data_IF_049095745891
#
_entry.id   IF_049095745891
#
_cell.length_a   1.000
_cell.length_b   1.000
_cell.length_c   1.000
_cell.angle_alpha   90.00
_cell.angle_beta   90.00
_cell.angle_gamma   90.00
#
_symmetry.space_group_name_H-M   'P 1'
#
loop_
_entity.id
_entity.type
_entity.pdbx_description
1 polymer ?
#
# COMPACT_ATOMS: atom_id res chain seq x y z
N UNK A 1 2.02 -9.33 11.96
CA UNK A 1 0.31 -8.94 11.90
C UNK A 1 1.42 -8.22 10.61
N UNK A 2 0.59 -8.55 8.78
CA UNK A 2 1.00 -7.67 8.22
C UNK A 2 0.26 -6.33 7.83
N UNK A 3 0.89 -5.07 7.78
CA UNK A 3 -0.20 -3.90 7.73
C UNK A 3 0.70 -3.12 6.63
N UNK A 4 0.28 -3.41 5.56
CA UNK A 4 0.49 -2.40 3.95
C UNK A 4 -0.03 -1.29 4.36
N UNK A 5 0.28 -0.28 4.52
CA UNK A 5 0.02 0.95 4.31
C UNK A 5 -0.05 1.61 1.98
N UNK A 6 -0.87 1.60 1.67
CA UNK A 6 -1.34 1.75 0.68
C UNK A 6 -2.25 3.21 0.09
N UNK A 7 -1.71 4.26 -0.48
CA UNK A 7 -2.48 5.30 -1.43
C UNK A 7 -3.29 5.19 -2.83
N UNK A 8 -4.39 5.41 -2.65
CA UNK A 8 -4.80 4.95 -3.56
C UNK A 8 -6.22 6.56 -4.14
N UNK A 9 -5.75 7.00 -5.43
CA UNK A 9 -6.62 7.69 -5.88
C UNK A 9 -8.29 7.46 -5.96
N UNK A 10 -8.68 8.43 -5.12
CA UNK A 10 -10.71 7.83 -4.98
C UNK A 10 -11.38 8.38 -6.18
N UNK A 11 -10.81 9.00 -7.32
CA UNK A 11 -11.60 8.84 -8.67
C UNK A 11 -10.91 7.49 -9.96
N UNK A 12 -9.54 8.41 -9.56
CA UNK A 12 -8.86 7.41 -11.26
C UNK A 12 -8.77 6.05 -10.63
N UNK A 13 -8.65 5.26 -9.12
CA UNK A 13 -8.13 4.20 -8.92
C UNK A 13 -6.65 3.59 -8.56
N UNK A 14 -5.86 5.04 -8.93
CA UNK A 14 -4.73 4.54 -9.23
C UNK A 14 -3.89 4.44 -7.76
N UNK A 15 -2.90 3.31 -7.99
CA UNK A 15 -2.30 3.19 -6.33
C UNK A 15 -0.94 4.44 -6.64
N UNK A 16 -0.90 5.13 -5.90
CA UNK A 16 0.09 6.00 -6.04
C UNK A 16 1.39 5.75 -5.58
N UNK A 17 1.49 4.90 -3.99
CA UNK A 17 2.25 4.88 -3.01
C UNK A 17 1.92 3.47 -2.33
N UNK A 18 2.88 2.59 -1.59
CA UNK A 18 2.85 2.09 -0.65
C UNK A 18 4.13 1.71 0.53
N UNK A 19 3.80 1.51 1.67
CA UNK A 19 4.75 1.03 2.14
C UNK A 19 4.09 0.28 3.57
N UNK A 20 5.34 -0.76 4.78
CA UNK A 20 4.88 -1.40 6.01
C UNK A 20 5.00 -1.00 6.83
N UNK A 21 4.04 -1.02 7.65
CA UNK A 21 4.31 -1.02 8.95
C UNK A 21 4.58 -2.54 9.96
N UNK A 22 5.89 -2.41 11.09
CA UNK A 22 5.92 -3.40 11.68
C UNK A 22 4.92 -3.00 12.67
N UNK A 23 4.68 -3.76 12.75
CA UNK A 23 3.45 -4.21 14.38
C UNK A 23 4.07 -5.12 15.27
N UNK A 24 4.22 -5.06 16.66
CA UNK A 24 3.81 -5.82 17.49
C UNK A 24 2.39 -6.71 17.71
N UNK A 25 2.22 -8.07 17.80
CA UNK A 25 1.15 -8.69 17.79
C UNK A 25 0.18 -7.84 18.79
N UNK A 26 -1.03 -7.28 18.50
CA UNK A 26 -2.59 -6.49 19.31
C UNK A 26 -3.17 -7.69 19.20
N UNK A 27 -4.59 -7.41 19.89
CA UNK A 27 -5.50 -8.26 20.71
C UNK A 27 -5.19 -9.44 21.72
N UNK A 28 -6.51 -10.53 22.21
CA UNK A 28 -6.45 -11.64 22.63
C UNK A 28 -5.43 -11.93 22.26
N UNK A 29 -4.31 -12.89 23.64
CA UNK A 29 -3.65 -13.43 23.49
C UNK A 29 -3.96 -14.72 24.34
N UNK A 30 -3.56 -15.93 23.26
CA UNK A 30 -3.44 -17.47 24.41
C UNK A 30 -2.38 -17.48 25.11
N UNK A 31 -2.34 -18.13 26.37
CA UNK A 31 -0.93 -17.92 26.98
C UNK A 31 0.46 -18.70 26.06
N UNK A 32 0.14 -19.46 25.38
CA UNK A 32 1.33 -19.94 23.99
C UNK A 32 1.80 -18.94 23.37
N UNK A 33 0.78 -17.77 22.56
CA UNK A 33 0.94 -16.77 22.29
C UNK A 33 1.94 -15.80 23.34
N UNK A 34 1.81 -15.31 24.06
CA UNK A 34 2.24 -14.45 25.55
C UNK A 34 3.56 -14.97 25.54
N UNK A 35 3.87 -16.56 25.86
CA UNK A 35 5.06 -17.32 25.85
C UNK A 35 5.73 -16.89 24.55
N UNK A 36 5.42 -17.34 23.74
CA UNK A 36 6.24 -16.63 22.30
C UNK A 36 6.81 -15.45 22.03
N UNK A 37 5.63 -14.47 22.30
CA UNK A 37 6.13 -13.03 22.41
C UNK A 37 7.13 -13.11 23.14
N UNK A 38 6.98 -12.86 24.41
CA UNK A 38 8.26 -12.73 25.07
C UNK A 38 9.49 -13.51 24.95
N UNK A 39 9.53 -14.87 24.14
CA UNK A 39 11.17 -14.97 23.83
C UNK A 39 10.91 -14.03 22.32
N UNK A 40 10.50 -13.93 21.40
CA UNK A 40 10.58 -12.94 20.66
C UNK A 40 11.40 -11.43 20.59
N UNK A 41 10.29 -10.66 21.68
CA UNK A 41 10.29 -9.77 22.19
C UNK A 41 11.94 -9.56 23.37
N UNK A 42 12.62 -10.16 23.64
CA UNK A 42 13.83 -10.59 24.11
C UNK A 42 15.23 -11.15 23.47
N UNK A 43 14.50 -11.79 22.29
CA UNK A 43 15.80 -11.99 21.45
C UNK A 43 16.25 -11.06 20.74
N UNK A 44 14.88 -10.36 19.74
CA UNK A 44 15.07 -9.29 19.02
C UNK A 44 14.10 -7.97 19.15
N UNK A 45 13.94 -7.75 21.08
CA UNK A 45 13.25 -6.28 20.65
C UNK A 45 12.01 -5.93 20.28
N UNK A 46 11.04 -5.12 20.96
CA UNK A 46 9.72 -4.71 20.04
C UNK A 46 9.98 -3.72 19.13
N UNK A 47 9.16 -4.23 17.94
CA UNK A 47 8.96 -3.37 16.90
C UNK A 47 8.70 -1.54 17.65
N UNK A 48 8.53 -0.65 16.59
CA UNK A 48 7.89 0.85 17.11
C UNK A 48 6.42 0.86 16.98
N UNK A 49 6.51 1.02 18.62
CA UNK A 49 5.19 1.23 18.91
C UNK A 49 3.94 2.74 18.03
N UNK A 50 4.92 3.48 17.57
CA UNK A 50 4.63 4.33 16.30
C UNK A 50 4.62 4.24 15.30
N UNK A 51 4.88 2.47 14.59
CA UNK A 51 5.16 2.51 13.02
C UNK A 51 3.86 2.88 12.36
N UNK A 52 2.83 2.72 12.43
CA UNK A 52 2.05 2.99 11.57
C UNK A 52 1.86 5.02 11.37
N UNK A 53 1.94 5.45 12.49
CA UNK A 53 2.55 6.50 12.48
C UNK A 53 3.08 7.03 11.68
N UNK A 54 4.48 6.77 11.81
CA UNK A 54 5.65 6.88 11.14
C UNK A 54 5.55 6.50 9.53
N UNK A 55 5.13 5.88 8.91
CA UNK A 55 5.10 5.15 7.92
C UNK A 55 3.88 5.56 7.00
N UNK A 56 2.87 5.81 7.90
CA UNK A 56 1.78 7.02 6.79
C UNK A 56 2.18 8.56 6.90
N UNK A 57 3.26 8.85 7.74
CA UNK A 57 3.59 10.14 7.67
C UNK A 57 4.24 10.16 6.56
N UNK A 58 5.41 9.28 6.02
CA UNK A 58 6.52 9.40 4.78
C UNK A 58 5.60 8.98 3.68
N UNK A 59 4.28 8.60 3.64
CA UNK A 59 3.65 8.49 2.19
C UNK A 59 2.60 9.48 2.11
N UNK A 60 2.31 10.24 3.45
CA UNK A 60 1.78 11.83 3.11
C UNK A 60 2.78 12.98 3.01
N UNK A 61 3.66 12.38 3.42
CA UNK A 61 4.52 14.35 2.65
C UNK A 61 5.44 13.40 1.01
N UNK A 62 4.95 12.41 0.87
CA UNK A 62 5.35 11.98 -0.92
C UNK A 62 4.43 12.56 -1.51
N UNK A 63 3.24 12.11 -1.11
CA UNK A 63 1.73 12.37 -1.56
C UNK A 63 1.57 14.37 -1.77
N UNK A 64 1.77 14.68 -0.64
CA UNK A 64 2.10 16.30 -0.73
C UNK A 64 2.83 17.00 -0.87
N UNK A 65 4.05 16.74 -1.53
CA UNK A 65 5.41 16.78 -2.12
C UNK A 65 5.29 16.96 -3.50
N UNK A 66 4.20 16.30 -4.21
CA UNK A 66 3.09 16.04 -5.68
C UNK A 66 2.61 16.73 -5.72
N UNK A 67 1.57 17.17 -4.61
CA UNK A 67 0.11 18.32 -4.87
C UNK A 67 0.68 19.55 -4.97
N UNK A 68 -0.15 20.12 -5.77
CA UNK A 68 0.11 21.66 -6.45
C UNK A 68 0.00 22.94 -5.35
N UNK A 69 -0.68 22.24 -4.41
CA UNK A 69 -1.28 23.51 -3.34
C UNK A 69 -1.94 22.62 -1.64
N UNK A 70 -2.95 21.72 -2.44
CA UNK A 70 -3.57 21.14 -0.86
C UNK A 70 -3.15 19.41 -1.30
N UNK A 71 -3.49 18.78 -0.57
CA UNK A 71 -4.18 17.28 0.02
C UNK A 71 -5.02 17.01 0.31
N UNK A 72 -5.87 16.28 -0.86
CA UNK A 72 -6.92 15.83 -0.06
C UNK A 72 -7.19 15.09 0.73
N UNK A 73 -7.03 14.22 1.38
CA UNK A 73 -6.93 12.76 2.10
C UNK A 73 -8.07 11.81 3.17
N UNK A 74 -8.61 11.04 2.32
CA UNK A 74 -9.70 10.68 2.60
C UNK A 74 -8.90 9.15 3.58
N UNK A 75 -9.56 8.66 4.59
CA UNK A 75 -8.46 8.03 5.43
C UNK A 75 -10.12 7.38 6.39
N UNK A 76 -9.57 6.14 7.19
CA UNK A 76 -10.76 5.66 7.97
C UNK A 76 -10.28 6.19 9.56
N UNK A 77 -11.01 6.33 10.74
CA UNK A 77 -10.49 7.08 11.99
C UNK A 77 -9.38 6.58 12.35
N UNK A 78 -8.66 5.82 11.71
CA UNK A 78 -7.47 5.64 12.72
C UNK A 78 -6.63 6.74 13.57
N UNK A 79 -6.56 6.65 14.80
CA UNK A 79 -5.73 8.08 15.21
C UNK A 79 -4.28 7.84 15.01
N UNK A 80 -3.96 7.37 14.46
CA UNK A 80 -2.60 7.14 13.77
C UNK A 80 -2.24 8.29 12.91
N UNK A 81 -3.30 8.67 12.40
CA UNK A 81 -3.05 9.32 10.61
C UNK A 81 -3.35 11.09 11.19
N UNK A 82 -3.89 11.39 11.98
CA UNK A 82 -4.42 12.56 12.51
C UNK A 82 -2.97 12.64 13.29
N UNK A 83 -2.52 12.17 14.04
CA UNK A 83 -0.65 12.26 15.05
C UNK A 83 0.53 12.53 13.19
N UNK A 84 -0.15 11.76 12.10
CA UNK A 84 1.01 12.03 11.37
C UNK A 84 0.84 13.22 10.56
N UNK A 85 -0.23 13.65 9.93
CA UNK A 85 -0.80 14.46 9.65
C UNK A 85 -0.27 15.91 10.27
N UNK A 86 -0.32 16.25 12.08
CA UNK A 86 -0.06 16.99 12.69
C UNK A 86 1.23 17.30 12.64
N UNK A 87 2.15 16.39 12.71
CA UNK A 87 3.79 16.00 12.84
C UNK A 87 4.21 16.07 11.76
N UNK A 88 4.37 16.21 10.58
CA UNK A 88 4.68 16.28 9.10
C UNK A 88 4.95 17.59 8.84
N UNK A 89 5.71 18.36 8.13
CA UNK A 89 6.44 19.46 7.79
C UNK A 89 5.29 19.59 6.53
N UNK A 90 4.25 20.84 6.34
CA UNK A 90 2.93 21.27 5.63
C UNK A 90 1.75 20.80 6.11
N UNK A 91 2.06 19.64 6.95
CA UNK A 91 0.33 19.02 7.42
C UNK A 91 -0.91 20.34 7.56
N UNK A 92 -0.29 21.39 7.74
CA UNK A 92 -1.69 22.60 7.29
C UNK A 92 -1.68 22.57 5.90
N UNK A 93 -1.62 22.17 4.56
CA UNK A 93 -1.86 21.89 3.71
C UNK A 93 -2.71 20.45 3.24
N UNK A 94 -3.11 19.84 4.39
CA UNK A 94 -3.49 18.82 4.47
C UNK A 94 -5.08 18.99 4.64
N UNK A 95 -6.23 18.18 3.55
CA UNK A 95 -7.46 18.66 4.13
C UNK A 95 -7.52 17.03 4.78
N UNK A 96 -8.19 16.71 5.71
CA UNK A 96 -8.33 15.73 6.19
C UNK A 96 -9.83 15.51 6.20
N UNK A 97 -9.98 14.10 5.52
CA UNK A 97 -11.39 13.59 6.07
C UNK A 97 -11.62 12.28 6.30
N UNK A 98 -12.40 12.39 7.41
CA UNK A 98 -12.18 11.19 8.22
C UNK A 98 -14.13 10.30 7.43
N UNK A 99 -13.98 8.54 7.38
CA UNK A 99 -14.90 7.86 6.76
C UNK A 99 -15.19 7.22 8.14
N UNK A 100 -16.16 6.81 8.98
CA UNK A 100 -16.16 6.06 10.04
C UNK A 100 -16.91 4.71 9.32
N UNK A 101 -16.06 3.72 9.96
CA UNK A 101 -15.68 2.15 9.84
C UNK A 101 -17.21 1.20 9.71
N UNK A 102 -18.02 2.60 10.92
CA UNK A 102 -19.65 2.05 10.68
C UNK A 102 -20.24 2.17 9.33
N UNK A 103 -20.06 3.08 8.43
CA UNK A 103 -20.63 3.43 7.23
C UNK A 103 -21.24 1.81 6.22
N UNK A 104 -21.91 1.69 5.48
CA UNK A 104 -21.48 0.71 4.34
C UNK A 104 -20.71 1.20 3.48
N UNK A 105 -19.50 -0.21 3.33
CA UNK A 105 -18.94 -0.26 2.06
C UNK A 105 -19.32 -0.38 0.47
N UNK A 106 -20.04 0.89 0.07
CA UNK A 106 -20.90 0.52 -0.60
C UNK A 106 -20.42 1.40 -2.37
N UNK A 107 -20.03 1.62 -2.93
CA UNK A 107 -19.91 2.72 -3.93
C UNK A 107 -19.69 4.73 -3.88
N UNK A 108 -20.71 5.00 -2.92
CA UNK A 108 -21.17 5.87 -2.33
C UNK A 108 -20.05 6.41 -1.01
N UNK A 109 -19.26 5.21 -0.75
CA UNK A 109 -18.36 5.32 0.27
C UNK A 109 -17.30 5.90 -0.26
N UNK A 110 -16.73 7.19 0.65
CA UNK A 110 -15.56 7.98 -0.10
C UNK A 110 -14.26 7.20 -0.11
N UNK A 111 -14.26 5.68 0.78
CA UNK A 111 -13.07 4.77 1.21
C UNK A 111 -13.28 3.54 -0.29
N UNK A 112 -14.01 3.78 -1.04
CA UNK A 112 -14.53 2.62 -2.23
C UNK A 112 -13.22 2.20 -2.87
N UNK A 113 -12.39 3.34 -3.13
CA UNK A 113 -11.51 3.07 -3.84
C UNK A 113 -9.97 1.64 -3.28
N UNK A 114 -10.23 2.60 -2.17
CA UNK A 114 -9.02 1.72 -1.51
C UNK A 114 -9.72 0.42 -0.80
N UNK A 115 -11.54 0.27 -0.51
CA UNK A 115 -11.93 -0.71 -0.01
C UNK A 115 -11.24 -1.96 -1.24
N UNK A 116 -11.76 -1.24 -2.74
CA UNK A 116 -11.72 -1.98 -3.93
C UNK A 116 -10.21 -2.37 -4.00
N UNK A 117 -9.00 -1.87 -3.53
CA UNK A 117 -8.03 -2.49 -4.14
C UNK A 117 -7.70 -3.91 -2.90
N UNK A 118 -7.88 -3.09 -1.60
CA UNK A 118 -8.34 -3.94 -1.03
C UNK A 118 -8.86 -5.87 -0.56
N UNK A 119 -10.11 -5.87 -1.55
CA UNK A 119 -10.67 -6.45 -2.12
C UNK A 119 -9.92 -7.31 -3.20
N UNK A 120 -9.36 -6.89 -3.81
CA UNK A 120 -8.63 -7.09 -5.03
C UNK A 120 -7.46 -8.08 -4.48
N UNK A 121 -6.94 -7.66 -3.63
CA UNK A 121 -5.57 -7.75 -2.74
C UNK A 121 -5.66 -8.97 -2.52
N UNK A 122 -6.58 -9.20 -1.53
CA UNK A 122 -6.96 -10.37 -0.62
C UNK A 122 -7.57 -11.57 -1.64
N UNK A 123 -8.07 -11.34 -2.65
CA UNK A 123 -8.61 -11.87 -3.62
C UNK A 123 -7.55 -12.62 -4.53
N UNK A 124 -6.74 -11.62 -5.11
CA UNK A 124 -5.66 -11.98 -6.15
C UNK A 124 -3.94 -12.64 -5.42
N UNK A 125 -3.78 -12.15 -3.87
CA UNK A 125 -2.85 -12.50 -3.50
C UNK A 125 -2.93 -13.48 -2.63
N UNK A 126 -2.19 -14.43 -2.97
CA UNK A 126 -2.13 -15.79 -1.37
C UNK A 126 -1.62 -15.08 -0.29
N UNK A 127 -0.51 -14.07 -0.43
CA UNK A 127 -0.18 -13.27 0.50
C UNK A 127 -0.46 -12.82 1.46
N UNK A 128 -1.58 -12.13 1.26
CA UNK A 128 -2.53 -11.10 2.00
C UNK A 128 -3.23 -12.20 2.55
N UNK A 129 -3.64 -13.57 2.57
CA UNK A 129 -4.83 -13.96 3.24
C UNK A 129 -3.74 -14.33 4.95
N UNK A 130 -5.15 -15.18 5.88
CA UNK A 130 -4.80 -15.22 6.95
C UNK A 130 -3.34 -16.09 6.79
N UNK A 131 -3.37 -15.89 8.50
CA UNK A 131 -1.74 -16.62 8.92
C UNK A 131 -2.18 -18.25 8.65
N UNK A 132 -3.22 -18.77 8.76
CA UNK A 132 -3.71 -20.10 8.70
C UNK A 132 -4.36 -20.69 7.39
N UNK A 133 -3.85 -20.26 6.14
CA UNK A 133 -4.20 -20.36 5.03
C UNK A 133 -2.84 -20.12 4.10
N UNK A 134 -2.66 -18.96 3.89
CA UNK A 134 -1.15 -18.78 2.84
C UNK A 134 -0.77 -17.44 3.07
N UNK A 135 -0.69 -16.91 4.40
CA UNK A 135 0.25 -16.03 4.89
C UNK A 135 1.57 -15.97 4.58
N UNK A 136 1.77 -14.43 3.80
CA UNK A 136 3.66 -14.23 3.81
C UNK A 136 4.27 -14.55 4.83
N UNK A 137 5.57 -15.08 5.01
CA UNK A 137 6.72 -15.74 6.20
C UNK A 137 7.81 -14.58 5.59
N UNK A 138 7.81 -13.79 4.82
CA UNK A 138 8.69 -12.75 4.29
C UNK A 138 7.98 -11.78 3.31
N UNK A 139 8.21 -10.55 4.17
CA UNK A 139 7.84 -9.17 3.76
C UNK A 139 7.82 -8.31 2.57
N UNK A 140 9.57 -8.52 2.40
CA UNK A 140 10.00 -8.31 0.94
C UNK A 140 9.43 -8.78 -0.17
N UNK A 141 9.05 -10.37 0.05
CA UNK A 141 8.15 -11.07 -1.35
C UNK A 141 6.47 -10.37 -1.18
N UNK A 142 5.97 -9.95 -0.09
CA UNK A 142 4.54 -10.35 -0.18
C UNK A 142 4.76 -8.54 -0.65
N UNK A 143 5.35 -7.06 -0.54
CA UNK A 143 5.43 -6.43 -0.91
C UNK A 143 5.62 -6.32 -2.09
N UNK A 144 6.80 -7.26 -2.97
CA UNK A 144 6.70 -7.16 -4.41
C UNK A 144 5.53 -8.00 -5.32
N UNK A 145 4.94 -9.11 -4.23
CA UNK A 145 3.25 -9.24 -5.38
C UNK A 145 2.43 -8.29 -4.97
N UNK A 146 2.73 -7.03 -4.42
CA UNK A 146 1.74 -5.92 -4.25
C UNK A 146 2.27 -4.83 -5.45
N UNK A 147 3.16 -4.97 -5.57
CA UNK A 147 3.97 -4.04 -6.57
C UNK A 147 3.47 -4.90 -8.21
N UNK A 148 3.37 -5.93 -8.11
CA UNK A 148 2.78 -6.39 -9.10
C UNK A 148 1.29 -6.24 -9.73
N UNK A 149 0.72 -6.64 -8.63
CA UNK A 149 -0.98 -6.04 -8.41
C UNK A 149 -1.00 -4.83 -8.53
N UNK A 150 -0.26 -3.88 -8.62
CA UNK A 150 -0.39 -2.75 -8.31
C UNK A 150 -0.31 -2.38 -9.78
N UNK A 151 0.43 -2.70 -10.50
CA UNK A 151 0.93 -2.34 -11.94
C UNK A 151 -0.17 -3.20 -12.62
N UNK A 152 -0.47 -4.42 -12.10
CA UNK A 152 -1.34 -5.19 -12.94
C UNK A 152 -2.77 -3.89 -13.14
N UNK A 153 -2.85 -3.77 -12.24
CA UNK A 153 -4.17 -3.15 -11.51
C UNK A 153 -4.15 -1.64 -12.31
N UNK A 154 -3.07 -0.82 -12.71
CA UNK A 154 -2.88 0.60 -12.64
C UNK A 154 -2.67 0.61 -14.12
N UNK A 155 -1.90 -0.28 -15.04
CA UNK A 155 -1.64 -0.10 -16.76
C UNK A 155 -2.05 -1.11 -17.04
N UNK A 156 -2.26 -2.70 -16.73
CA UNK A 156 -2.58 -3.59 -17.79
C UNK A 156 -4.21 -3.58 -17.71
N UNK A 157 -4.97 -3.04 -16.89
CA UNK A 157 -6.57 -3.54 -16.76
C UNK A 157 -7.08 -2.07 -16.67
N UNK A 158 -8.72 -2.31 -17.66
CA UNK A 158 -9.36 -0.92 -16.76
C UNK A 158 -9.90 -0.60 -14.87
N UNK A 159 -10.89 -0.11 -14.86
CA UNK A 159 -10.79 0.33 -13.27
C UNK A 159 -11.89 -0.31 -12.72
N UNK A 160 -12.79 -0.84 -13.76
CA UNK A 160 -13.46 -2.02 -13.64
C UNK A 160 -14.01 -3.19 -14.64
N UNK A 161 -14.72 -4.32 -14.42
CA UNK A 161 -14.64 -5.32 -15.83
C UNK A 161 -16.16 -5.04 -16.05
N UNK A 162 -16.83 -4.44 -15.49
CA UNK A 162 -18.54 -4.13 -16.27
C UNK A 162 -18.54 -2.51 -15.73
N UNK A 163 -18.98 -2.17 -17.51
CA UNK A 163 -19.93 -0.83 -17.37
C UNK A 163 -20.37 -0.65 -16.29
N UNK A 164 -19.94 0.89 -15.65
CA UNK A 164 -20.21 1.58 -14.12
C UNK A 164 -21.24 2.34 -14.67
N UNK A 165 -22.29 2.88 -13.90
CA UNK A 165 -23.53 3.96 -14.16
C UNK A 165 -23.03 5.31 -14.20
N UNK A 166 -22.25 5.45 -13.05
CA UNK A 166 -21.68 6.85 -12.57
C UNK A 166 -20.44 7.18 -13.20
N UNK A 167 -19.65 6.09 -14.06
CA UNK A 167 -18.25 6.49 -14.35
C UNK A 167 -18.47 5.32 -15.77
N UNK A 168 -19.22 5.76 -17.04
CA UNK A 168 -19.56 5.14 -18.46
C UNK A 168 -18.01 4.50 -18.65
N UNK A 169 -16.91 5.16 -18.61
CA UNK A 169 -15.46 5.11 -19.27
C UNK A 169 -14.65 4.13 -18.20
N UNK A 170 -14.95 3.98 -16.93
CA UNK A 170 -13.96 3.10 -15.98
C UNK A 170 -13.82 1.52 -16.65
N UNK A 171 -14.89 1.61 -17.42
CA UNK A 171 -14.93 -0.68 -18.26
C UNK A 171 -13.39 -0.36 -19.74
N UNK A 172 -13.31 1.00 -19.91
CA UNK A 172 -12.41 1.09 -20.80
C UNK A 172 -11.17 1.37 -20.49
N UNK A 173 -11.23 2.26 -19.74
CA UNK A 173 -10.14 3.11 -19.05
C UNK A 173 -8.95 2.25 -18.01
N UNK A 174 -8.00 2.33 -17.83
CA UNK A 174 -7.39 1.95 -16.63
C UNK A 174 -6.70 2.73 -15.56
N UNK A 175 -6.62 3.22 -14.46
CA UNK A 175 -6.27 3.67 -13.42
C UNK A 175 -4.95 4.75 -14.31
N UNK A 176 -4.32 4.36 -15.06
CA UNK A 176 -2.90 5.29 -15.21
C UNK A 176 -3.74 5.99 -16.74
N UNK A 177 -4.76 5.87 -17.07
CA UNK A 177 -5.14 6.42 -18.07
C UNK A 177 -6.03 7.65 -17.34
N UNK A 178 -7.09 7.12 -16.61
CA UNK A 178 -7.61 8.30 -15.56
C UNK A 178 -6.68 9.33 -15.10
N UNK A 179 -5.55 9.28 -15.08
CA UNK A 179 -4.51 10.38 -14.74
C UNK A 179 -3.90 10.76 -15.42
N UNK A 180 -3.66 10.55 -17.13
CA UNK A 180 -3.37 11.04 -17.77
C UNK A 180 -2.00 10.47 -18.35
N UNK A 181 -1.86 9.34 -17.48
CA UNK A 181 -0.55 8.76 -17.65
C UNK A 181 -0.04 8.23 -18.94
N UNK A 182 -1.06 7.01 -19.56
CA UNK A 182 -1.15 6.66 -20.74
C UNK A 182 -2.49 6.70 -21.39
N UNK A 183 -2.51 6.42 -22.78
CA UNK A 183 -3.21 6.90 -23.72
C UNK A 183 -4.16 5.34 -24.06
N UNK A 184 -3.72 4.50 -23.78
CA UNK A 184 -4.76 2.83 -23.39
C UNK A 184 -4.25 1.90 -22.37
N UNK A 185 -4.75 1.17 -22.64
CA UNK A 185 -4.71 0.23 -21.56
C UNK A 185 -3.25 -0.44 -21.86
N UNK A 186 -2.48 -1.23 -21.26
CA UNK A 186 -1.02 -1.46 -21.94
C UNK A 186 -1.07 -2.98 -21.62
N UNK A 187 -0.73 -3.85 -22.58
CA UNK A 187 0.00 -4.80 -22.69
C UNK A 187 1.02 -5.05 -21.68
N UNK A 188 1.47 -6.67 -21.19
CA UNK A 188 2.10 -7.53 -20.64
C UNK A 188 3.61 -6.58 -21.19
N UNK A 189 3.53 -7.10 -22.60
CA UNK A 189 4.83 -6.55 -23.61
C UNK A 189 5.17 -5.12 -24.02
N UNK A 190 3.97 -4.19 -23.94
CA UNK A 190 4.54 -3.36 -23.74
C UNK A 190 4.61 -2.46 -22.07
N UNK A 191 4.04 -2.87 -21.38
CA UNK A 191 4.74 -2.07 -20.32
C UNK A 191 6.01 -2.55 -20.44
N UNK A 192 6.70 -3.45 -19.94
CA UNK A 192 8.08 -4.29 -19.87
C UNK A 192 8.87 -4.17 -20.51
N UNK A 193 8.57 -3.32 -22.30
CA UNK A 193 9.10 -3.20 -23.15
C UNK A 193 10.49 -2.36 -22.95
N UNK A 194 10.33 -1.23 -22.16
CA UNK A 194 11.27 -0.28 -21.38
C UNK A 194 11.42 -0.82 -20.16
N UNK A 195 12.91 -1.42 -19.60
CA UNK A 195 13.51 -1.07 -18.44
C UNK A 195 14.57 0.12 -17.88
N UNK A 196 14.16 0.77 -17.21
CA UNK A 196 14.82 1.72 -16.60
C UNK A 196 15.77 1.13 -15.47
N UNK A 197 17.10 1.82 -15.86
CA UNK A 197 18.15 1.40 -14.71
C UNK A 197 17.37 2.14 -13.36
N UNK A 198 17.91 1.34 -12.18
CA UNK A 198 17.70 1.98 -11.61
C UNK A 198 18.78 3.75 -10.84
N UNK A 199 19.53 3.72 -11.71
CA UNK A 199 20.66 4.67 -11.97
C UNK A 199 19.80 6.03 -12.41
N UNK A 200 18.87 5.52 -13.30
CA UNK A 200 17.92 6.55 -13.82
C UNK A 200 17.03 7.64 -12.68
N UNK A 201 16.74 6.63 -11.78
CA UNK A 201 15.54 7.00 -10.90
C UNK A 201 16.13 6.87 -9.31
N UNK A 202 15.13 8.18 -9.24
CA UNK A 202 15.35 8.34 -7.58
C UNK A 202 14.52 7.71 -6.76
N UNK A 203 14.68 6.95 -6.14
CA UNK A 203 13.94 6.80 -5.09
C UNK A 203 13.22 6.91 -3.49
N UNK A 204 12.46 6.64 -3.50
CA UNK A 204 12.67 7.27 -2.00
C UNK A 204 12.75 5.79 -1.22
N UNK A 205 13.37 5.93 0.23
CA UNK A 205 13.71 5.15 1.24
C UNK A 205 12.88 3.99 1.28
N UNK A 206 11.79 4.11 1.43
CA UNK A 206 10.36 2.82 1.29
C UNK A 206 10.91 1.73 0.13
N UNK A 207 11.22 2.42 -1.09
CA UNK A 207 11.44 2.27 -2.41
C UNK A 207 12.41 1.34 -2.32
N UNK A 208 14.09 2.27 -2.17
CA UNK A 208 15.10 1.74 -2.27
C UNK A 208 15.01 0.31 -1.10
N UNK A 209 14.45 0.63 0.06
CA UNK A 209 14.48 -1.06 1.13
C UNK A 209 13.90 -1.94 0.50
N UNK A 210 12.94 -1.67 -0.53
CA UNK A 210 12.22 -2.66 -1.12
C UNK A 210 13.02 -3.07 -2.48
N UNK A 211 14.10 -2.47 -2.95
CA UNK A 211 14.56 -2.73 -4.36
C UNK A 211 15.92 -3.18 -3.55
N UNK A 212 16.36 -3.06 -3.09
CA UNK A 212 17.67 -3.58 -2.29
C UNK A 212 17.64 -5.35 -1.40
N UNK A 213 15.85 -5.17 -1.34
CA UNK A 213 15.57 -6.42 0.00
C UNK A 213 15.99 -6.14 1.08
N UNK A 214 16.71 -5.40 1.89
CA UNK A 214 17.19 -4.59 2.80
C UNK A 214 16.25 -4.98 4.36
N UNK A 215 15.07 -4.93 4.27
CA UNK A 215 14.06 -5.20 5.11
C UNK A 215 14.20 -6.16 5.90
N UNK A 216 14.77 -5.55 7.48
CA UNK A 216 15.27 -6.44 8.37
C UNK A 216 14.12 -7.10 9.28
N UNK A 217 13.31 -6.91 9.13
CA UNK A 217 11.98 -7.88 9.43
C UNK A 217 11.67 -9.04 8.60
N UNK A 218 12.15 -9.17 7.86
CA UNK A 218 12.74 -10.46 7.16
C UNK A 218 12.73 -12.10 7.89
N UNK A 219 11.78 -12.61 8.10
CA UNK A 219 12.57 -13.73 8.75
C UNK A 219 12.99 -14.51 8.15
N UNK A 220 13.34 -14.56 7.21
CA UNK A 220 14.45 -15.65 5.86
C UNK A 220 15.22 -14.07 5.21
N UNK A 221 16.37 -14.41 5.06
CA UNK A 221 17.16 -13.94 4.12
C UNK A 221 16.56 -14.06 2.86
N UNK A 222 15.71 -13.57 1.60
CA UNK A 222 15.56 -13.63 0.24
C UNK A 222 17.38 -13.77 -0.17
N UNK A 223 17.67 -14.46 -0.96
CA UNK A 223 19.46 -13.94 -1.42
C UNK A 223 18.79 -13.33 -2.48
N UNK A 224 19.45 -12.09 -2.78
CA UNK A 224 19.56 -10.96 -3.10
C UNK A 224 19.35 -11.36 -4.87
N UNK A 225 19.03 -10.73 -5.76
CA UNK A 225 19.22 -11.21 -7.15
C UNK A 225 20.81 -11.00 -7.45
N UNK A 226 21.61 -11.63 -7.52
CA UNK A 226 22.65 -11.57 -7.87
C UNK A 226 22.45 -11.73 -9.54
N UNK A 227 22.50 -10.56 -10.01
CA UNK A 227 22.40 -10.18 -10.83
C UNK A 227 22.39 -11.03 -12.50
N UNK A 228 21.35 -11.83 -13.03
CA UNK A 228 22.18 -12.16 -14.33
C UNK A 228 21.83 -10.93 -15.65
#
# INVERSE_FOLDING_TARGET
MNNLNHAVGRESYYVYDFNFSLMNRKGKMSARQKQKGRLLDEAFGRYDTRAIQKDSMRIFERLLAKSSSSLELHSDNHPAYRRAIKGMPGGNRVVHSITSSKLARNFRNRLFAINHTDMLTRHQLGTFKRETIAFAKNIVAMMESFVLLATQKNYLRARFTKKHKRDPLAHLESPAMAIGLRDKVQSFREFYRNRISIHHVKLSSDWQDLFDSTSLASRRTVRAYAGI
#
